data_IF_806823094036
#
_entry.id   IF_806823094036
#
_cell.length_a   1.000
_cell.length_b   1.000
_cell.length_c   1.000
_cell.angle_alpha   90.00
_cell.angle_beta   90.00
_cell.angle_gamma   90.00
#
_symmetry.space_group_name_H-M   'P 1'
#
loop_
_entity.id
_entity.type
_entity.pdbx_description
1 polymer ?
#
# COMPACT_ATOMS: atom_id res chain seq x y z
N UNK A 1 -4.53 7.07 2.46
CA UNK A 1 -5.13 6.25 2.24
C UNK A 1 -5.54 5.89 3.56
N UNK A 2 -5.06 5.65 4.68
CA UNK A 2 -5.74 5.65 5.92
C UNK A 2 -4.46 4.76 6.63
N UNK A 3 -5.01 4.60 7.86
CA UNK A 3 -4.33 3.83 8.20
C UNK A 3 -4.77 2.28 8.27
N UNK A 4 -3.54 1.27 8.23
CA UNK A 4 -3.54 0.03 7.90
C UNK A 4 -4.36 -1.28 9.47
N UNK A 5 -5.17 -1.86 9.17
CA UNK A 5 -5.05 -3.08 9.88
C UNK A 5 -5.23 -4.38 9.63
N UNK A 6 -4.98 -5.35 10.38
CA UNK A 6 -5.04 -7.00 9.87
C UNK A 6 -6.93 -6.88 9.00
N UNK A 7 -6.47 -7.76 7.91
CA UNK A 7 -7.53 -8.29 7.09
C UNK A 7 -8.20 -6.66 6.41
N UNK A 8 -7.83 -5.93 6.05
CA UNK A 8 -8.52 -4.72 5.25
C UNK A 8 -7.25 -4.71 4.44
N UNK A 9 -8.05 -3.71 3.52
CA UNK A 9 -7.17 -3.41 1.68
C UNK A 9 -8.23 -2.10 1.64
N UNK A 10 -6.85 -1.26 0.96
CA UNK A 10 -7.62 0.16 -0.02
C UNK A 10 -7.57 -0.45 -1.07
N UNK A 11 -9.07 0.30 -1.80
CA UNK A 11 -9.08 0.41 -3.13
C UNK A 11 -8.90 2.13 -3.45
N UNK A 12 -8.43 1.97 -4.55
CA UNK A 12 -8.01 3.23 -5.37
C UNK A 12 -7.93 3.39 -6.66
N UNK A 13 -9.11 4.20 -7.69
CA UNK A 13 -8.38 4.01 -9.01
C UNK A 13 -7.45 5.81 -8.55
N UNK A 14 -6.34 5.32 -9.92
CA UNK A 14 -5.63 6.44 -10.18
C UNK A 14 -5.96 6.65 -12.35
N UNK A 15 -4.75 7.41 -12.20
CA UNK A 15 -4.75 7.69 -13.53
C UNK A 15 -3.66 6.76 -14.26
N UNK A 16 -4.58 6.43 -15.08
CA UNK A 16 -3.86 5.06 -16.28
C UNK A 16 -2.79 5.91 -17.06
N UNK A 17 -1.70 4.22 -17.74
CA UNK A 17 -0.33 5.18 -18.01
C UNK A 17 0.57 6.40 -17.42
N UNK A 18 0.55 6.39 -16.22
CA UNK A 18 1.49 7.58 -15.66
C UNK A 18 1.80 6.53 -14.34
N UNK A 19 3.15 7.07 -13.21
CA UNK A 19 4.04 6.47 -12.53
C UNK A 19 3.07 7.12 -11.09
N UNK A 20 2.84 6.02 -10.78
CA UNK A 20 2.57 6.31 -9.54
C UNK A 20 3.32 5.56 -7.90
N UNK A 21 3.23 6.59 -6.85
CA UNK A 21 4.14 6.17 -5.33
C UNK A 21 2.98 5.80 -4.96
N UNK A 22 3.47 5.27 -4.04
CA UNK A 22 2.55 4.39 -2.53
C UNK A 22 3.74 4.55 -1.65
N UNK A 23 3.25 4.80 -0.41
CA UNK A 23 3.89 5.44 0.44
C UNK A 23 3.82 4.91 1.86
N UNK A 24 4.54 3.85 2.82
CA UNK A 24 4.22 3.66 3.87
C UNK A 24 4.39 5.14 5.53
N UNK A 25 4.20 4.55 6.42
CA UNK A 25 4.15 5.60 7.52
C UNK A 25 5.21 4.66 8.06
N UNK A 26 6.71 4.86 8.25
CA UNK A 26 7.24 4.23 9.46
C UNK A 26 8.52 4.73 9.83
N UNK A 27 8.76 4.40 11.20
CA UNK A 27 9.30 4.33 12.55
C UNK A 27 10.43 5.17 11.96
N UNK A 28 11.34 4.50 11.26
CA UNK A 28 12.81 5.17 10.98
C UNK A 28 12.96 6.10 9.35
N UNK A 29 12.15 5.67 8.66
CA UNK A 29 11.25 6.57 7.20
C UNK A 29 10.62 5.73 6.58
N UNK A 30 9.43 6.55 5.74
CA UNK A 30 8.76 5.73 4.66
C UNK A 30 9.44 5.11 3.62
N UNK A 31 8.88 4.04 3.12
CA UNK A 31 8.82 3.19 2.32
C UNK A 31 8.21 3.07 1.14
N UNK A 32 8.82 3.57 -0.37
CA UNK A 32 8.09 4.13 -1.38
C UNK A 32 7.91 3.16 -2.63
N UNK A 33 7.11 2.19 -3.30
CA UNK A 33 6.93 1.69 -3.74
C UNK A 33 6.49 2.55 -5.02
N UNK A 34 6.95 2.57 -6.43
CA UNK A 34 6.48 3.17 -7.13
C UNK A 34 6.01 2.33 -8.11
N UNK A 35 4.99 2.29 -8.83
CA UNK A 35 4.41 1.15 -9.92
C UNK A 35 3.79 2.18 -11.55
N UNK A 36 3.95 1.61 -12.60
CA UNK A 36 3.25 2.37 -13.76
C UNK A 36 2.10 1.74 -13.84
N UNK A 37 1.20 2.56 -13.41
CA UNK A 37 -0.29 1.66 -13.73
C UNK A 37 -0.75 1.95 -14.66
N UNK A 38 -0.74 0.92 -15.74
CA UNK A 38 -1.79 0.89 -16.87
C UNK A 38 -2.80 1.12 -17.11
N UNK A 39 -3.56 1.63 -17.66
CA UNK A 39 -4.93 1.70 -18.00
C UNK A 39 -5.53 0.11 -18.22
N UNK A 40 -6.93 0.31 -17.45
CA UNK A 40 -7.72 -0.98 -17.73
C UNK A 40 -6.77 -2.35 -16.99
N UNK A 41 -5.71 -2.06 -16.18
CA UNK A 41 -5.00 -3.24 -15.05
C UNK A 41 -5.24 -2.90 -13.71
N UNK A 42 -5.19 -3.61 -12.95
CA UNK A 42 -5.63 -3.92 -11.33
C UNK A 42 -4.00 -4.39 -10.76
N UNK A 43 -3.61 -3.05 -9.83
CA UNK A 43 -2.38 -3.43 -9.34
C UNK A 43 -2.54 -4.06 -7.70
N UNK A 44 -1.88 -4.67 -6.99
CA UNK A 44 -2.11 -5.34 -5.48
C UNK A 44 -0.96 -4.73 -5.21
N UNK A 45 -1.17 -4.39 -3.98
CA UNK A 45 0.36 -3.99 -3.73
C UNK A 45 -0.32 -4.66 -2.18
N UNK A 46 0.46 -5.34 -1.49
CA UNK A 46 0.72 -5.77 -0.22
C UNK A 46 1.81 -4.80 0.82
N UNK A 47 1.41 -4.42 2.06
CA UNK A 47 2.64 -4.02 3.54
C UNK A 47 2.49 -5.29 4.09
N UNK A 48 3.98 -4.84 4.48
CA UNK A 48 5.09 -6.18 5.19
C UNK A 48 5.15 -5.66 6.23
N UNK A 49 5.50 -6.46 7.20
CA UNK A 49 6.45 -6.35 8.74
C UNK A 49 7.92 -6.58 8.03
N UNK A 50 9.31 -5.52 8.08
CA UNK A 50 10.77 -6.09 7.66
C UNK A 50 11.03 -6.49 9.21
N UNK A 51 11.18 -7.31 9.00
CA UNK A 51 12.17 -7.56 11.03
C UNK A 51 13.24 -7.08 10.60
N UNK A 52 13.74 -5.61 11.39
CA UNK A 52 14.99 -4.71 11.88
C UNK A 52 15.67 -5.78 13.23
N UNK A 53 17.16 -4.83 13.27
CA UNK A 53 17.56 -5.02 14.49
C UNK A 53 17.08 -5.55 15.84
N UNK A 54 16.31 -4.22 16.14
CA UNK A 54 16.23 -3.38 17.08
C UNK A 54 14.08 -3.66 17.05
N UNK A 55 13.41 -3.17 15.59
CA UNK A 55 11.76 -2.88 15.60
C UNK A 55 11.56 -3.54 14.65
N UNK A 56 10.65 -3.57 14.12
CA UNK A 56 10.36 -3.70 12.52
C UNK A 56 9.84 -2.41 12.17
N UNK A 57 9.93 -2.45 10.79
CA UNK A 57 9.78 -1.03 9.77
C UNK A 57 8.48 -1.85 8.89
N UNK A 58 7.29 -0.98 8.04
CA UNK A 58 6.39 -0.88 7.49
C UNK A 58 6.96 -1.24 5.52
N UNK A 59 7.19 -1.97 5.03
CA UNK A 59 7.62 -1.93 3.81
C UNK A 59 6.49 -2.86 3.10
N UNK A 60 6.33 -2.39 1.35
CA UNK A 60 5.70 -2.53 0.37
C UNK A 60 6.00 -3.39 -0.61
N UNK A 61 5.62 -4.38 -1.29
CA UNK A 61 5.64 -5.03 -2.12
C UNK A 61 4.63 -5.44 -3.42
N UNK A 62 4.90 -5.31 -4.29
CA UNK A 62 3.75 -5.66 -5.67
C UNK A 62 3.60 -7.05 -5.76
N UNK A 63 2.36 -7.58 -5.89
CA UNK A 63 1.53 -9.23 -5.71
C UNK A 63 1.25 -9.31 -6.77
N UNK A 64 1.15 -10.58 -7.41
CA UNK A 64 0.82 -11.01 -8.38
C UNK A 64 -1.02 -10.92 -8.46
N UNK A 65 -1.72 -10.93 -9.50
CA UNK A 65 -2.86 -10.77 -9.40
C UNK A 65 -3.96 -12.25 -8.68
N UNK A 66 -3.24 -13.51 -8.73
CA UNK A 66 -4.21 -14.60 -7.98
C UNK A 66 -4.22 -14.22 -6.13
N UNK A 67 -2.52 -14.26 -6.11
CA UNK A 67 -2.37 -13.23 -4.24
C UNK A 67 -3.32 -12.34 -4.11
N UNK A 68 -3.83 -11.30 -4.80
CA UNK A 68 -4.38 -9.78 -4.86
C UNK A 68 -5.91 -10.32 -4.60
N UNK A 69 -6.15 -11.45 -6.07
CA UNK A 69 -7.64 -11.43 -5.78
C UNK A 69 -7.87 -12.35 -4.54
N UNK A 70 -7.22 -13.34 -4.51
CA UNK A 70 -7.52 -13.88 -3.05
C UNK A 70 -7.56 -12.90 -1.76
N UNK A 71 -6.63 -12.01 -1.52
CA UNK A 71 -6.52 -11.26 -0.65
C UNK A 71 -8.27 -10.37 -0.53
N UNK A 72 -8.69 -9.81 -1.54
CA UNK A 72 -9.37 -8.88 -1.45
C UNK A 72 -10.80 -9.13 -1.59
N UNK A 73 -10.52 -10.52 -1.56
CA UNK A 73 -12.28 -11.61 -1.27
C UNK A 73 -12.14 -12.02 -0.05
N UNK A 74 -11.33 -12.03 1.06
CA UNK A 74 -10.49 -11.99 2.57
C UNK A 74 -10.70 -11.01 3.12
N UNK A 75 -10.06 -9.75 3.06
CA UNK A 75 -10.33 -8.64 3.30
C UNK A 75 -11.38 -7.86 3.32
N UNK A 76 -11.48 -7.05 4.59
CA UNK A 76 -12.56 -5.80 4.84
C UNK A 76 -12.10 -4.96 3.83
N UNK A 77 -12.91 -4.20 2.83
CA UNK A 77 -12.50 -3.02 2.50
C UNK A 77 -12.49 -1.44 3.18
N UNK A 78 -11.55 -0.75 3.61
CA UNK A 78 -10.82 0.15 4.79
C UNK A 78 -11.81 1.39 4.34
N UNK A 79 -11.70 1.90 5.35
CA UNK A 79 -12.62 3.39 5.35
C UNK A 79 -11.23 4.24 5.55
N UNK A 80 -12.01 5.38 4.44
CA UNK A 80 -10.51 6.35 4.14
C UNK A 80 -10.51 7.01 5.31
N UNK A 81 -8.96 6.79 5.79
CA UNK A 81 -8.95 7.71 7.09
C UNK A 81 -7.63 9.06 7.11
N UNK A 82 -8.04 9.40 7.61
CA UNK A 82 -6.97 10.80 8.08
C UNK A 82 -5.45 10.12 8.99
N UNK A 83 -4.80 10.07 7.67
CA UNK A 83 -3.05 9.48 8.25
C UNK A 83 -2.84 10.82 9.54
N UNK A 84 -1.86 10.28 10.31
CA UNK A 84 -1.54 11.00 11.44
C UNK A 84 -0.38 12.11 11.13
N UNK A 85 -0.01 12.54 9.72
CA UNK A 85 1.01 12.79 9.05
C UNK A 85 0.96 13.48 7.97
N UNK A 86 0.35 14.69 8.06
CA UNK A 86 0.35 15.52 6.48
C UNK A 86 1.58 15.70 5.83
N UNK A 87 1.15 14.77 4.44
CA UNK A 87 1.96 14.98 3.71
C UNK A 87 3.56 15.16 3.56
N UNK A 88 4.29 14.02 3.09
CA UNK A 88 5.69 14.48 2.82
C UNK A 88 5.47 15.03 1.33
N UNK A 89 6.05 16.27 1.48
CA UNK A 89 6.58 16.58 -0.06
C UNK A 89 7.35 16.22 -0.45
N UNK A 90 7.32 15.79 -1.70
CA UNK A 90 8.60 14.85 -2.41
C UNK A 90 8.80 15.60 -3.34
#
# INVERSE_FOLDING_TARGET
>A
MGETARGVFFYKEVEGNQNHTVSTESEFSPNHLKIEAQSGKNYFIQQYIKPGIFVGGADLKLVDDTQGKKAITEYSLASAGQCSKATIQL
#
